data_IF_039222371908
#
_entry.id   IF_039222371908
#
_cell.length_a   1.000
_cell.length_b   1.000
_cell.length_c   1.000
_cell.angle_alpha   90.00
_cell.angle_beta   90.00
_cell.angle_gamma   90.00
#
_symmetry.space_group_name_H-M   'P 1'
#
loop_
_entity.id
_entity.type
_entity.pdbx_description
1 polymer ?
#
# COMPACT_ATOMS: atom_id res chain seq x y z
N UNK A 1 2.56 6.57 -3.14
CA UNK A 1 2.29 5.36 -3.82
C UNK A 1 1.27 4.65 -4.33
N UNK A 2 0.24 4.88 -3.21
CA UNK A 2 -1.24 4.88 -3.55
C UNK A 2 -1.54 4.96 -5.03
N UNK A 3 -1.19 6.46 -5.33
CA UNK A 3 -2.06 6.79 -6.61
C UNK A 3 -1.59 5.87 -8.00
N UNK A 4 -0.60 5.41 -8.10
CA UNK A 4 -0.02 4.29 -9.45
C UNK A 4 -0.59 3.40 -8.98
N UNK A 5 -0.86 2.59 -7.93
CA UNK A 5 -1.15 1.14 -7.94
C UNK A 5 -2.98 1.09 -8.27
N UNK A 6 -3.53 2.73 -8.07
CA UNK A 6 -4.76 2.77 -8.15
C UNK A 6 -5.42 2.87 -9.61
N UNK A 7 -4.17 3.71 -10.29
CA UNK A 7 -4.36 4.74 -11.50
C UNK A 7 -4.41 3.10 -12.41
N UNK A 8 -2.98 2.41 -12.17
CA UNK A 8 -2.70 1.28 -12.48
C UNK A 8 -3.83 0.49 -13.06
N UNK A 9 -4.77 -0.01 -11.99
CA UNK A 9 -5.75 -0.51 -11.71
C UNK A 9 -6.75 -0.61 -12.60
N UNK A 10 -7.38 1.10 -12.60
CA UNK A 10 -8.04 1.66 -13.05
C UNK A 10 -7.70 1.34 -14.51
N UNK A 11 -6.54 1.97 -14.89
CA UNK A 11 -6.27 1.57 -16.35
C UNK A 11 -6.11 -0.12 -17.17
N UNK A 12 -5.99 -0.48 -16.18
CA UNK A 12 -5.76 -1.79 -16.04
C UNK A 12 -7.91 -2.33 -16.58
N UNK A 13 -8.38 -1.98 -15.55
CA UNK A 13 -9.54 -2.93 -15.48
C UNK A 13 -10.89 -2.13 -16.36
N UNK A 14 -10.44 -0.55 -16.77
CA UNK A 14 -11.69 0.36 -17.06
C UNK A 14 -12.47 0.87 -15.78
N UNK A 15 -12.17 0.17 -14.29
CA UNK A 15 -12.86 0.29 -13.64
C UNK A 15 -12.00 1.05 -12.31
N UNK A 16 -12.48 2.05 -11.24
CA UNK A 16 -11.87 2.89 -10.70
C UNK A 16 -12.30 1.97 -9.38
N UNK A 17 -10.38 1.50 -8.59
CA UNK A 17 -11.15 0.74 -7.17
C UNK A 17 -11.45 1.31 -6.56
N UNK A 18 -11.32 2.58 -6.10
CA UNK A 18 -12.17 3.22 -5.12
C UNK A 18 -13.13 4.23 -5.93
N UNK A 19 -14.49 3.28 -6.57
CA UNK A 19 -15.58 4.44 -6.91
C UNK A 19 -16.33 5.31 -5.80
N UNK A 20 -16.46 6.55 -6.42
CA UNK A 20 -17.22 7.31 -4.99
C UNK A 20 -17.97 8.39 -5.76
N UNK A 21 -18.87 8.80 -5.34
CA UNK A 21 -19.66 10.02 -5.95
C UNK A 21 -19.40 11.07 -5.45
N UNK A 22 -18.36 11.34 -3.95
CA UNK A 22 -18.14 11.63 -3.35
C UNK A 22 -16.59 11.49 -2.90
N UNK A 23 -15.57 13.17 -2.60
CA UNK A 23 -14.90 12.67 -2.48
C UNK A 23 -14.77 11.82 -0.85
N UNK A 24 -16.01 12.16 -0.13
CA UNK A 24 -16.16 11.09 1.48
C UNK A 24 -15.87 9.73 0.85
N UNK A 25 -16.80 9.29 -0.20
CA UNK A 25 -17.13 8.24 -0.53
C UNK A 25 -15.59 7.51 -0.38
N UNK A 26 -14.71 8.13 -1.84
CA UNK A 26 -13.51 7.62 -2.17
C UNK A 26 -12.08 7.60 -0.93
N UNK A 27 -12.52 8.36 -0.25
CA UNK A 27 -11.54 8.77 0.89
C UNK A 27 -11.70 7.24 2.02
N UNK A 28 -13.44 7.37 2.52
CA UNK A 28 -13.83 5.92 3.33
C UNK A 28 -13.28 4.80 2.28
N UNK A 29 -13.40 4.38 1.16
CA UNK A 29 -13.17 3.41 0.68
C UNK A 29 -11.76 2.92 0.73
N UNK A 30 -10.45 4.01 0.20
CA UNK A 30 -9.06 3.95 0.59
C UNK A 30 -9.23 3.30 2.34
N UNK A 31 -9.57 4.37 3.40
CA UNK A 31 -9.01 3.77 4.90
C UNK A 31 -9.90 2.73 5.07
N UNK A 32 -10.95 2.37 5.01
CA UNK A 32 -11.23 0.75 4.96
C UNK A 32 -10.41 0.13 4.71
N UNK A 33 -9.67 0.29 2.99
CA UNK A 33 -8.86 -0.70 2.77
C UNK A 33 -7.46 -0.74 3.12
N UNK A 34 -6.47 0.05 3.14
CA UNK A 34 -5.35 0.80 3.40
C UNK A 34 -5.04 1.28 5.48
N UNK A 35 -6.15 1.36 6.16
CA UNK A 35 -5.80 2.51 7.56
C UNK A 35 -6.06 3.63 7.29
N UNK A 36 -6.08 4.38 8.16
CA UNK A 36 -6.12 5.88 8.50
C UNK A 36 -4.80 6.25 8.43
N UNK A 37 -4.86 7.22 7.41
CA UNK A 37 -3.97 8.30 7.41
C UNK A 37 -2.95 8.65 9.28
N UNK A 38 -1.99 8.69 9.92
CA UNK A 38 -1.49 9.35 11.07
C UNK A 38 -1.56 10.87 11.07
N UNK A 39 -1.74 10.56 12.98
CA UNK A 39 -1.98 12.52 12.76
C UNK A 39 -1.48 13.14 12.32
N UNK A 40 -0.19 13.30 12.23
CA UNK A 40 1.05 14.37 11.57
C UNK A 40 0.80 14.52 10.28
N UNK A 41 0.19 13.62 9.46
CA UNK A 41 -0.29 13.80 8.03
C UNK A 41 -1.34 14.71 7.90
N UNK A 42 -2.74 14.03 8.38
CA UNK A 42 -3.42 15.07 8.91
C UNK A 42 -4.34 16.12 9.54
N UNK A 43 -2.67 16.45 10.84
CA UNK A 43 -2.27 17.74 11.13
C UNK A 43 -1.86 18.73 9.66
N UNK A 44 -1.33 18.20 8.60
CA UNK A 44 -0.67 18.92 7.38
C UNK A 44 -1.82 19.26 6.51
N UNK A 45 -3.16 18.84 6.63
CA UNK A 45 -4.12 18.30 5.20
C UNK A 45 -4.88 19.81 5.61
N UNK A 46 -5.02 20.65 4.29
CA UNK A 46 -5.89 21.45 4.08
C UNK A 46 -7.87 21.36 4.80
N UNK A 47 -7.92 19.61 3.97
CA UNK A 47 -9.35 19.59 4.30
C UNK A 47 -9.71 18.25 5.20
N UNK A 48 -8.58 18.25 6.35
CA UNK A 48 -8.55 17.78 7.55
C UNK A 48 -10.21 17.65 8.05
N UNK A 49 -10.19 18.61 8.33
CA UNK A 49 -11.58 19.18 9.24
C UNK A 49 -12.78 18.81 8.42
N UNK A 50 -12.84 18.62 7.41
CA UNK A 50 -14.23 18.26 6.65
C UNK A 50 -14.59 16.93 6.78
N UNK A 51 -13.45 15.46 6.99
CA UNK A 51 -13.53 14.68 6.80
C UNK A 51 -13.02 13.77 8.11
N UNK A 52 -12.52 14.23 8.90
CA UNK A 52 -12.13 13.87 10.22
C UNK A 52 -12.60 14.60 11.36
N UNK A 53 -12.92 13.94 12.46
CA UNK A 53 -12.51 14.54 14.02
C UNK A 53 -12.03 14.57 15.03
N UNK A 54 -11.58 16.12 15.52
CA UNK A 54 -10.41 15.76 16.18
C UNK A 54 -10.93 15.18 17.77
N UNK A 55 -10.06 14.24 18.31
CA UNK A 55 -10.73 14.21 19.48
C UNK A 55 -9.11 13.97 20.49
N UNK A 56 -8.49 15.34 21.40
CA UNK A 56 -7.58 15.69 21.87
C UNK A 56 -6.89 14.55 23.07
N UNK A 57 -7.94 13.64 23.58
CA UNK A 57 -8.04 12.96 24.47
C UNK A 57 -7.54 11.40 23.97
N UNK A 58 -7.72 11.44 23.20
CA UNK A 58 -7.10 10.13 22.48
C UNK A 58 -5.79 9.66 22.09
N UNK A 59 -4.86 8.84 21.97
CA UNK A 59 -3.70 8.61 21.54
C UNK A 59 -3.72 8.74 19.89
N UNK A 60 -4.51 8.28 18.84
CA UNK A 60 -4.84 8.54 17.63
C UNK A 60 -6.35 10.22 17.71
N UNK A 61 -5.67 11.52 17.56
CA UNK A 61 -6.27 12.48 17.94
C UNK A 61 -7.47 12.03 16.63
N UNK A 62 -6.94 12.19 15.64
CA UNK A 62 -8.11 12.56 14.16
C UNK A 62 -8.59 10.88 14.22
N UNK A 63 -10.16 11.15 14.09
CA UNK A 63 -10.44 10.01 13.39
C UNK A 63 -11.81 10.36 12.13
N UNK A 64 -11.56 9.21 11.43
CA UNK A 64 -12.26 9.43 10.11
C UNK A 64 -14.19 9.47 10.71
N UNK A 65 -14.82 10.43 9.57
CA UNK A 65 -16.34 10.51 10.13
C UNK A 65 -16.72 9.33 9.86
N UNK A 66 -17.72 8.76 10.38
CA UNK A 66 -18.58 7.57 10.25
C UNK A 66 -19.87 8.41 9.05
N UNK A 67 -20.67 7.33 8.42
CA UNK A 67 -21.71 8.14 7.25
C UNK A 67 -22.74 8.64 8.26
N UNK A 68 -23.07 8.43 9.21
CA UNK A 68 -24.04 9.38 9.92
C UNK A 68 -23.66 10.72 10.60
N UNK A 69 -22.50 10.62 10.71
CA UNK A 69 -21.86 12.24 11.07
C UNK A 69 -21.39 12.95 9.70
N UNK A 70 -20.73 12.66 8.77
CA UNK A 70 -20.67 12.99 7.73
C UNK A 70 -22.06 13.32 6.87
N UNK A 71 -23.38 12.88 7.17
CA UNK A 71 -24.40 12.99 6.67
C UNK A 71 -24.88 13.93 7.21
N UNK A 72 -25.13 13.93 8.59
CA UNK A 72 -25.91 15.00 9.66
C UNK A 72 -25.01 16.34 9.10
N UNK A 73 -23.82 16.53 8.87
CA UNK A 73 -22.97 17.87 8.94
C UNK A 73 -23.63 18.55 7.43
N UNK A 74 -23.21 17.57 6.24
CA UNK A 74 -23.51 17.67 4.50
C UNK A 74 -24.77 17.41 4.26
N UNK A 75 -25.60 16.73 4.80
CA UNK A 75 -26.95 15.97 4.15
C UNK A 75 -26.65 15.32 3.01
N UNK A 76 -25.53 14.65 2.87
CA UNK A 76 -24.86 13.35 1.98
C UNK A 76 -25.19 12.16 2.61
N UNK A 77 -25.57 11.25 1.57
CA UNK A 77 -25.81 10.18 2.14
C UNK A 77 -24.47 9.17 1.88
N UNK A 78 -23.69 8.81 1.87
CA UNK A 78 -22.55 7.92 1.45
C UNK A 78 -23.22 6.08 0.80
N UNK A 79 -22.82 5.97 -0.55
CA UNK A 79 -23.06 4.90 -1.19
C UNK A 79 -21.99 3.85 -1.07
N UNK A 80 -22.17 2.80 -1.19
CA UNK A 80 -21.51 1.80 -1.12
C UNK A 80 -21.44 1.52 -2.58
N UNK A 81 -20.25 2.10 -3.53
CA UNK A 81 -20.87 1.85 -4.73
C UNK A 81 -19.14 1.00 -5.79
N UNK A 82 -18.44 0.47 -4.73
CA UNK A 82 -17.15 -0.72 -5.01
C UNK A 82 -18.44 -2.31 -5.33
N UNK A 83 -17.99 -2.84 -6.59
CA UNK A 83 -18.00 -3.92 -7.27
C UNK A 83 -17.19 -5.17 -6.23
N UNK A 84 -16.06 -4.67 -6.35
CA UNK A 84 -14.90 -5.63 -5.64
C UNK A 84 -14.52 -5.24 -4.01
N UNK A 85 -15.01 -5.94 -2.74
CA UNK A 85 -14.87 -5.50 -1.68
C UNK A 85 -13.24 -6.29 -1.32
N UNK A 86 -12.37 -5.55 -1.22
CA UNK A 86 -11.15 -6.00 -0.17
C UNK A 86 -11.70 -5.48 1.19
N UNK A 87 -10.97 -6.73 1.50
CA UNK A 87 -10.81 -7.00 3.38
C UNK A 87 -9.83 -7.49 3.68
N UNK A 88 -9.69 -6.78 4.78
CA UNK A 88 -7.93 -7.58 5.71
C UNK A 88 -8.48 -8.99 6.30
N UNK A 89 -7.98 -10.23 6.02
CA UNK A 89 -7.97 -11.63 6.45
C UNK A 89 -7.33 -11.38 7.96
N UNK A 90 -6.28 -10.69 8.13
CA UNK A 90 -5.03 -10.65 9.45
C UNK A 90 -3.98 -11.83 8.44
N UNK A 91 -3.66 -11.87 7.21
CA UNK A 91 -2.86 -12.65 6.82
C UNK A 91 -1.82 -11.91 5.88
N UNK A 92 -0.88 -11.86 5.91
CA UNK A 92 -0.19 -11.45 4.76
C UNK A 92 0.23 -12.86 3.94
N UNK A 93 0.32 -12.96 2.49
CA UNK A 93 0.32 -13.86 1.59
C UNK A 93 2.24 -13.80 1.11
N UNK A 94 2.52 -12.48 1.14
CA UNK A 94 4.36 -12.57 1.06
C UNK A 94 4.90 -12.82 -0.63
N UNK A 95 4.25 -13.41 -1.13
CA UNK A 95 4.77 -13.84 -2.26
C UNK A 95 3.48 -13.98 -3.88
N UNK A 96 2.44 -12.73 -3.44
CA UNK A 96 1.65 -12.56 -4.76
C UNK A 96 2.40 -12.01 -6.08
N UNK A 97 2.10 -12.68 -6.69
CA UNK A 97 2.44 -12.78 -8.58
C UNK A 97 2.07 -13.48 -9.44
N UNK A 98 1.98 -13.29 -10.35
CA UNK A 98 0.60 -14.13 -11.53
C UNK A 98 0.88 -15.82 -11.55
N UNK A 99 2.00 -16.22 -11.16
CA UNK A 99 2.39 -17.68 -10.83
C UNK A 99 1.34 -18.29 -9.49
N UNK A 100 1.24 -17.57 -9.16
CA UNK A 100 0.54 -17.85 -7.83
C UNK A 100 -1.09 -17.41 -7.77
N UNK A 101 -1.72 -16.75 -8.62
CA UNK A 101 -2.96 -17.02 -9.31
C UNK A 101 -3.32 -17.87 -10.23
N UNK A 102 -4.22 -18.77 -9.67
CA UNK A 102 -4.71 -19.87 -10.94
C UNK A 102 -6.18 -19.56 -11.05
N UNK A 103 -6.04 -19.95 -12.79
CA UNK A 103 -8.02 -19.79 -12.87
C UNK A 103 -8.30 -21.62 -12.77
N UNK A 104 -9.34 -21.20 -12.04
CA UNK A 104 -10.28 -22.16 -11.64
C UNK A 104 -10.72 -23.26 -12.58
N UNK A 105 -11.23 -22.93 -13.51
CA UNK A 105 -12.11 -22.91 -15.20
C UNK A 105 -11.91 -21.85 -15.96
N UNK A 106 -10.69 -21.82 -17.17
CA UNK A 106 -10.94 -20.97 -18.44
C UNK A 106 -11.83 -20.66 -19.12
N UNK A 107 -13.43 -21.93 -19.31
CA UNK A 107 -14.37 -21.75 -19.83
C UNK A 107 -15.51 -21.39 -18.67
N UNK A 108 -15.53 -21.18 -17.90
CA UNK A 108 -16.47 -20.52 -17.03
C UNK A 108 -16.56 -18.97 -17.01
N UNK A 109 -18.05 -18.48 -16.89
CA UNK A 109 -17.76 -16.73 -17.37
C UNK A 109 -19.42 -16.80 -15.63
N UNK A 110 -18.67 -15.60 -15.04
CA UNK A 110 -17.58 -15.04 -15.03
C UNK A 110 -15.97 -16.08 -14.42
N UNK A 111 -15.01 -15.39 -15.00
CA UNK A 111 -13.83 -16.30 -14.90
C UNK A 111 -13.28 -16.62 -13.37
N UNK A 112 -13.50 -17.67 -12.41
CA UNK A 112 -12.98 -18.17 -11.10
C UNK A 112 -11.21 -17.89 -11.08
N UNK A 113 -10.58 -17.37 -10.05
CA UNK A 113 -9.41 -17.40 -9.95
C UNK A 113 -9.31 -17.94 -8.20
N UNK A 114 -7.95 -18.32 -8.11
CA UNK A 114 -7.91 -18.78 -6.68
C UNK A 114 -6.38 -18.03 -6.81
N UNK A 115 -5.54 -17.92 -5.04
CA UNK A 115 -4.68 -17.54 -4.82
C UNK A 115 -4.13 -18.86 -4.19
N UNK A 116 -2.81 -19.19 -4.59
CA UNK A 116 -2.40 -20.72 -4.20
C UNK A 116 -0.73 -19.93 -4.03
N UNK A 117 -0.04 -21.40 -3.28
CA UNK A 117 1.43 -21.03 -2.31
C UNK A 117 1.73 -20.23 -1.36
N UNK A 118 0.77 -20.52 -0.65
CA UNK A 118 0.73 -20.09 1.24
C UNK A 118 2.03 -20.71 1.75
N UNK A 119 3.28 -21.11 1.15
CA UNK A 119 4.30 -21.66 1.71
C UNK A 119 5.24 -20.49 2.69
N UNK A 120 4.99 -18.85 1.85
CA UNK A 120 5.41 -17.68 2.89
C UNK A 120 4.67 -16.77 3.53
N UNK A 121 3.28 -17.01 3.97
CA UNK A 121 1.89 -16.73 4.37
C UNK A 121 2.21 -17.04 5.87
N UNK A 122 1.57 -15.67 6.84
CA UNK A 122 1.83 -15.82 8.03
C UNK A 122 0.63 -14.99 8.48
N UNK A 123 0.45 -14.60 9.86
CA UNK A 123 -0.55 -13.80 10.17
C UNK A 123 0.31 -12.57 10.09
N UNK A 124 -0.78 -11.59 10.33
CA UNK A 124 0.13 -9.90 9.94
C UNK A 124 0.69 -9.61 11.35
N UNK A 125 0.51 -9.86 12.33
CA UNK A 125 0.76 -9.99 13.84
C UNK A 125 2.41 -11.14 13.99
N UNK A 126 2.35 -11.83 13.09
CA UNK A 126 3.75 -12.86 13.54
C UNK A 126 4.43 -12.36 12.38
N UNK A 127 4.54 -11.06 11.38
CA UNK A 127 5.75 -10.38 10.62
C UNK A 127 6.58 -10.56 11.19
N UNK A 128 7.74 -10.86 11.03
CA UNK A 128 9.30 -10.02 11.83
C UNK A 128 9.89 -9.14 10.81
N UNK A 129 10.24 -8.65 10.82
CA UNK A 129 10.87 -7.14 10.64
C UNK A 129 12.70 -7.86 10.05
N UNK A 130 12.82 -7.25 9.11
CA UNK A 130 14.53 -7.86 8.56
C UNK A 130 13.87 -9.04 7.35
N UNK A 131 13.21 -10.07 7.88
CA UNK A 131 12.69 -11.10 7.06
C UNK A 131 12.34 -10.48 5.17
N UNK A 132 13.61 -10.89 4.37
CA UNK A 132 12.92 -10.73 2.29
C UNK A 132 12.72 -11.83 2.68
N UNK A 133 11.45 -11.57 2.50
CA UNK A 133 10.70 -13.14 1.72
C UNK A 133 9.78 -12.39 0.39
N UNK A 134 9.46 -13.18 -0.34
CA UNK A 134 9.09 -13.10 -1.71
C UNK A 134 9.72 -13.43 -2.95
N UNK A 135 8.76 -12.59 -3.91
CA UNK A 135 9.64 -12.38 -5.74
C UNK A 135 9.92 -11.01 -5.45
N UNK A 136 11.55 -10.73 -5.86
CA UNK A 136 11.46 -9.40 -5.98
C UNK A 136 10.56 -8.43 -6.76
N UNK A 137 10.19 -9.09 -8.01
CA UNK A 137 9.77 -7.86 -9.24
C UNK A 137 8.49 -7.90 -8.57
N UNK A 138 7.86 -8.30 -7.39
CA UNK A 138 6.81 -7.96 -7.03
C UNK A 138 6.73 -7.16 -5.58
N UNK A 139 7.57 -7.33 -4.78
CA UNK A 139 8.29 -7.20 -3.36
C UNK A 139 7.39 -5.89 -2.88
N UNK A 140 7.11 -5.01 -2.78
CA UNK A 140 7.04 -4.08 -1.68
C UNK A 140 8.08 -2.81 -1.23
N UNK A 141 8.63 -2.03 -1.70
CA UNK A 141 9.51 -1.44 -0.88
C UNK A 141 9.90 -1.50 0.54
N UNK A 142 9.23 -1.33 0.78
CA UNK A 142 9.04 -1.79 2.83
C UNK A 142 10.04 -2.96 3.18
N UNK A 143 9.00 -4.26 2.64
CA UNK A 143 9.95 -5.45 2.47
C UNK A 143 10.95 -5.75 2.11
N UNK A 144 11.43 -4.75 0.62
CA UNK A 144 12.71 -4.95 0.45
C UNK A 144 14.00 -4.37 1.06
N UNK A 145 13.59 -3.15 2.45
CA UNK A 145 13.58 -2.52 2.85
C UNK A 145 14.21 -3.15 4.44
N UNK A 146 13.46 -4.28 4.87
CA UNK A 146 13.57 -5.16 6.08
C UNK A 146 12.18 -4.39 7.14
N UNK A 147 12.09 -3.12 6.62
CA UNK A 147 11.42 -2.54 7.28
C UNK A 147 9.94 -3.54 7.98
N UNK A 148 9.47 -3.13 8.76
CA UNK A 148 7.96 -3.81 9.19
C UNK A 148 6.97 -3.38 8.50
N UNK A 149 6.48 -4.74 7.84
CA UNK A 149 5.64 -4.76 6.72
C UNK A 149 4.45 -5.54 7.32
N UNK A 150 3.07 -5.20 6.61
CA UNK A 150 1.66 -6.08 6.71
C UNK A 150 1.31 -6.75 5.34
N UNK A 151 -0.57 -6.56 5.26
CA UNK A 151 -1.38 -7.04 4.03
C UNK A 151 -1.44 -5.99 3.25
N UNK A 152 -0.34 -4.60 3.51
CA UNK A 152 -0.49 -3.38 2.36
C UNK A 152 0.51 -3.77 1.51
N UNK A 153 1.66 -5.13 1.61
CA UNK A 153 2.69 -5.48 1.12
C UNK A 153 2.39 -6.21 0.00
N UNK A 154 1.15 -6.85 0.34
CA UNK A 154 0.29 -8.13 -1.04
C UNK A 154 -0.48 -6.98 -1.85
N UNK A 155 -1.03 -5.60 -1.56
CA UNK A 155 -1.73 -4.88 -2.34
C UNK A 155 -0.85 -4.23 -2.78
N UNK A 156 0.42 -4.08 -2.78
CA UNK A 156 1.58 -3.35 -3.98
C UNK A 156 1.58 -4.44 -4.94
N UNK A 157 2.15 -5.57 -4.42
CA UNK A 157 1.74 -6.60 -5.15
C UNK A 157 1.18 -6.83 -6.15
N UNK A 158 0.01 -6.93 -5.53
CA UNK A 158 -1.41 -6.71 -7.01
C UNK A 158 -1.35 -5.89 -7.31
N UNK A 159 -1.37 -4.22 -7.18
CA UNK A 159 -1.32 -3.74 -8.48
C UNK A 159 -0.49 -3.83 -9.54
N UNK A 160 0.80 -4.43 -9.14
CA UNK A 160 1.62 -4.47 -9.72
C UNK A 160 1.71 -5.59 -10.96
N UNK A 161 0.60 -7.25 -10.72
CA UNK A 161 0.09 -8.03 -11.00
C UNK A 161 -0.92 -7.30 -11.96
N UNK A 162 -1.82 -6.33 -11.53
CA UNK A 162 -2.55 -6.11 -12.52
C UNK A 162 -2.12 -5.05 -13.55
N UNK A 163 -1.36 -4.04 -13.69
CA UNK A 163 0.21 -3.79 -14.91
C UNK A 163 0.51 -4.97 -15.51
N UNK A 164 0.72 -5.68 -14.94
CA UNK A 164 1.62 -7.18 -15.88
C UNK A 164 -0.08 -7.87 -16.82
N UNK A 165 -0.88 -8.62 -16.07
CA UNK A 165 -2.04 -8.76 -16.90
C UNK A 165 -2.64 -7.91 -17.70
N UNK A 166 -3.05 -6.49 -17.76
CA UNK A 166 -3.62 -4.99 -18.29
C UNK A 166 -2.20 -5.10 -19.75
N UNK A 167 -1.07 -5.25 -19.48
CA UNK A 167 -0.05 -4.86 -20.48
C UNK A 167 0.67 -5.99 -21.62
N UNK A 168 1.33 -6.74 -20.30
CA UNK A 168 1.60 -8.18 -20.64
C UNK A 168 3.20 -7.95 -20.18
N UNK A 169 3.07 -7.49 -19.72
CA UNK A 169 4.71 -6.78 -19.61
C UNK A 169 5.31 -6.30 -17.84
N UNK A 170 5.71 -6.70 -17.12
CA UNK A 170 6.11 -6.52 -15.75
C UNK A 170 6.05 -4.47 -15.70
N UNK A 171 5.78 -4.02 -14.73
CA UNK A 171 5.52 -2.39 -14.59
C UNK A 171 7.33 -2.04 -14.17
N UNK A 172 7.87 -2.92 -13.34
CA UNK A 172 9.68 -2.80 -13.35
C UNK A 172 10.17 -4.10 -13.75
N UNK A 173 10.66 -3.97 -14.73
CA UNK A 173 11.48 -4.61 -15.79
C UNK A 173 13.58 -4.67 -15.04
N UNK A 174 13.25 -5.35 -14.00
CA UNK A 174 14.11 -5.31 -13.59
C UNK A 174 15.11 -7.01 -13.47
N UNK A 175 16.36 -7.17 -13.70
CA UNK A 175 17.12 -7.84 -13.70
C UNK A 175 18.00 -8.26 -12.38
N UNK A 176 18.02 -7.17 -11.66
CA UNK A 176 18.22 -7.33 -9.71
C UNK A 176 17.54 -6.55 -8.90
N UNK A 177 18.04 -6.44 -7.99
CA UNK A 177 17.19 -5.91 -6.63
C UNK A 177 17.78 -4.18 -7.01
N UNK A 178 18.76 -4.02 -7.45
CA UNK A 178 19.25 -2.71 -7.47
C UNK A 178 18.32 -1.78 -8.64
N UNK A 179 18.20 -2.27 -9.79
CA UNK A 179 17.27 -1.82 -11.09
C UNK A 179 15.71 -1.77 -10.55
N UNK A 180 15.29 -2.75 -9.48
CA UNK A 180 13.65 -2.94 -9.25
C UNK A 180 13.63 -1.52 -8.67
N UNK A 181 14.88 -1.69 -7.04
CA UNK A 181 14.44 -0.08 -6.43
C UNK A 181 14.46 0.87 -6.80
N UNK A 182 15.94 1.34 -8.07
CA UNK A 182 15.73 1.97 -8.93
C UNK A 182 14.83 2.60 -9.65
N UNK A 183 14.00 1.77 -10.07
CA UNK A 183 12.78 1.84 -11.03
C UNK A 183 11.71 2.67 -10.17
N UNK A 184 11.34 2.19 -8.87
CA UNK A 184 10.27 2.58 -7.58
C UNK A 184 11.16 3.91 -7.33
N UNK A 185 11.81 4.02 -7.25
CA UNK A 185 12.94 5.26 -6.61
C UNK A 185 12.97 6.86 -7.93
N UNK A 186 12.92 6.46 -9.23
CA UNK A 186 12.85 7.28 -10.08
C UNK A 186 11.39 7.50 -10.49
N UNK A 187 10.43 6.57 -10.07
CA UNK A 187 8.95 6.81 -10.58
C UNK A 187 8.32 7.30 -9.06
N UNK A 188 8.71 6.85 -7.93
CA UNK A 188 8.05 7.25 -6.89
C UNK A 188 8.61 8.42 -5.88
N UNK A 189 9.72 8.49 -6.29
CA UNK A 189 10.91 9.50 -5.53
C UNK A 189 11.46 9.10 -4.41
N UNK A 190 12.41 9.31 -3.40
CA UNK A 190 13.15 9.00 -2.42
C UNK A 190 12.62 8.74 -1.21
N UNK A 191 12.28 7.51 -1.08
CA UNK A 191 12.08 7.31 0.78
C UNK A 191 12.64 8.75 1.32
N UNK A 192 12.00 9.02 2.57
CA UNK A 192 12.35 10.12 3.58
C UNK A 192 14.00 9.76 4.45
N UNK A 193 14.54 10.39 4.42
CA UNK A 193 15.57 9.95 5.48
C UNK A 193 15.61 9.10 6.64
N UNK A 194 14.85 9.27 7.41
CA UNK A 194 14.46 8.08 8.02
C UNK A 194 14.14 6.92 8.34
N UNK A 195 13.65 6.64 6.91
CA UNK A 195 13.75 5.00 6.23
C UNK A 195 14.60 4.66 6.16
N UNK A 196 15.71 5.46 5.42
CA UNK A 196 17.19 5.30 4.84
C UNK A 196 18.56 5.01 6.04
N UNK A 197 17.49 5.81 7.19
CA UNK A 197 18.63 5.93 8.27
C UNK A 197 18.47 4.33 9.17
N UNK A 198 17.15 3.97 9.10
CA UNK A 198 16.74 2.26 9.64
C UNK A 198 17.19 1.42 8.38
N UNK A 199 17.35 1.60 7.13
CA UNK A 199 18.03 0.48 6.24
C UNK A 199 19.60 0.76 6.39
N UNK A 200 20.15 1.95 6.78
CA UNK A 200 21.66 1.51 7.20
C UNK A 200 22.21 0.37 8.60
N UNK A 201 21.28 0.37 9.09
CA UNK A 201 21.69 -0.31 10.63
C UNK A 201 20.91 -1.47 10.20
N UNK A 202 20.37 -2.29 9.23
CA UNK A 202 20.22 -3.84 9.28
C UNK A 202 21.79 -3.88 8.10
N UNK A 203 22.56 -5.00 8.83
CA UNK A 203 23.68 -5.40 8.48
C UNK A 203 23.78 -6.42 6.79
N UNK A 204 22.78 -6.72 6.62
CA UNK A 204 22.42 -7.33 5.10
C UNK A 204 22.35 -6.23 3.85
N UNK A 205 22.18 -4.82 4.30
CA UNK A 205 22.01 -3.72 3.06
C UNK A 205 22.69 -3.25 2.91
N UNK A 206 23.75 -2.72 3.52
CA UNK A 206 24.82 -1.37 3.33
C UNK A 206 25.31 -1.39 2.15
N UNK A 207 25.44 -2.13 1.25
CA UNK A 207 26.39 -2.11 0.21
C UNK A 207 25.00 -1.69 -0.74
N UNK A 208 23.97 -1.84 -1.22
CA UNK A 208 23.26 -1.38 -2.37
C UNK A 208 22.56 0.11 -1.55
N UNK A 209 22.47 0.67 -0.89
CA UNK A 209 21.94 1.97 0.27
C UNK A 209 23.45 2.72 -0.15
N UNK A 210 24.51 2.25 -0.04
CA UNK A 210 25.74 3.85 -0.74
C UNK A 210 25.58 3.88 -1.73
N UNK A 211 25.08 3.11 -3.13
CA UNK A 211 25.71 3.07 -4.52
C UNK A 211 24.24 4.23 -4.87
N UNK A 212 23.29 4.12 -4.16
CA UNK A 212 21.80 5.17 -4.77
C UNK A 212 21.48 5.67 -4.13
N UNK A 213 22.43 6.55 -3.56
CA UNK A 213 21.74 7.88 -2.62
C UNK A 213 22.82 8.91 -3.02
N UNK A 214 22.13 10.02 -4.25
CA UNK A 214 22.72 11.32 -4.36
C UNK A 214 21.87 12.66 -3.13
N UNK A 215 23.26 12.52 -2.16
CA UNK A 215 23.07 13.56 -1.01
C UNK A 215 22.16 14.67 -1.50
N UNK A 216 22.13 15.37 -2.82
CA UNK A 216 21.72 16.80 -3.17
C UNK A 216 20.24 16.63 -2.76
N UNK A 217 19.31 15.89 -3.29
CA UNK A 217 18.09 16.23 -3.65
C UNK A 217 17.23 15.63 -2.54
N UNK A 218 17.10 17.42 -1.84
CA UNK A 218 16.07 17.39 -0.67
C UNK A 218 14.33 17.24 -1.30
N UNK A 219 14.08 16.76 -1.89
CA UNK A 219 12.67 17.11 -2.26
C UNK A 219 11.73 16.24 -1.94
N UNK A 220 11.51 16.57 -0.69
CA UNK A 220 10.69 15.76 0.18
C UNK A 220 9.18 15.29 -0.36
N UNK A 221 9.18 13.67 -1.05
CA UNK A 221 7.88 13.01 -2.37
C UNK A 221 7.17 13.05 -1.37
N UNK A 222 5.93 13.11 -1.00
CA UNK A 222 4.58 12.16 -0.13
C UNK A 222 4.30 10.82 -0.65
N UNK A 223 5.29 10.31 -1.46
CA UNK A 223 5.03 8.93 -1.75
C UNK A 223 4.88 8.12 -0.34
N UNK A 224 6.24 8.41 -0.50
CA UNK A 224 6.67 7.14 1.03
C UNK A 224 6.15 7.18 2.13
N UNK A 225 5.54 8.61 2.46
CA UNK A 225 5.25 8.50 4.18
C UNK A 225 4.09 8.02 4.34
N UNK A 226 3.26 7.07 3.29
CA UNK A 226 2.23 6.38 4.06
C UNK A 226 2.70 4.59 4.34
N UNK A 227 3.40 4.18 3.59
CA UNK A 227 4.20 2.81 3.10
C UNK A 227 4.93 2.98 5.26
N UNK A 228 5.32 3.65 5.52
CA UNK A 228 5.45 3.40 7.15
C UNK A 228 5.20 3.75 8.30
N UNK A 229 3.60 4.26 8.06
CA UNK A 229 3.26 4.50 9.05
C UNK A 229 1.86 3.37 9.70
N UNK A 230 1.42 2.63 8.37
CA UNK A 230 0.61 1.08 9.11
C UNK A 230 1.45 0.72 10.04
N UNK A 231 2.85 0.39 10.45
CA UNK A 231 3.28 -0.52 11.01
C UNK A 231 3.46 0.13 12.12
N UNK A 232 3.60 1.55 12.03
CA UNK A 232 4.61 2.26 13.69
C UNK A 232 3.58 1.77 14.81
N UNK A 233 2.20 1.45 14.74
CA UNK A 233 0.92 1.29 15.85
C UNK A 233 0.73 -0.02 16.26
N UNK A 234 1.24 -0.77 15.97
CA UNK A 234 1.73 -2.20 15.97
C UNK A 234 2.59 -2.77 17.12
N UNK A 235 3.59 -1.75 17.85
CA UNK A 235 4.25 -1.81 19.16
C UNK A 235 4.35 -0.74 20.18
N UNK A 236 3.36 -0.71 20.47
CA UNK A 236 3.15 -0.52 22.00
C UNK A 236 1.75 -0.52 22.58
N UNK A 237 1.78 -1.85 22.77
CA UNK A 237 1.01 -2.36 24.02
C UNK A 237 1.58 -3.78 24.54
#
# INVERSE_FOLDING_TARGET
>A
MWSLGLVAVELATGLPLYPGNEDYDVLKFIIETQGQPPDHVLDSGVYTEDYFIEDKDKQQRWTFKTDQQFQYETGYESLETRCIKLTSVGIVHADLKPGNIMVVNRHESPIKVKLIDFGLACPASAVIPGDFVGTVGYCAPEVMLGLPYNEASDMWSLGLVAVELATGVPLYPSENDYDYLKFIIETQGQPPDHVLDFWHHTESVSSMASSTLDKSDKNTNWGWKMTLTANYNAKIN
#
